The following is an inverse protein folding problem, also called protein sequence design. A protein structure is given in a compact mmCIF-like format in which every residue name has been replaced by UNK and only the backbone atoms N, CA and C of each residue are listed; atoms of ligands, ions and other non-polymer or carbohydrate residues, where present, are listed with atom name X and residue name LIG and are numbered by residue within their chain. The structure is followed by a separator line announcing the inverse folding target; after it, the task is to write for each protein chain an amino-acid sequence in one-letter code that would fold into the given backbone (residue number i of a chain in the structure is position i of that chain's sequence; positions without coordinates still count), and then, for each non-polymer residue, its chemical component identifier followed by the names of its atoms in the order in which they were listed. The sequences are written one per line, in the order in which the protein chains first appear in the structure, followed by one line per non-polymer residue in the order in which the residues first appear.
data_IF_908843553720
#
_entry.id   IF_908843553720
#
_cell.length_a   1.000
_cell.length_b   1.000
_cell.length_c   1.000
_cell.angle_alpha   90.00
_cell.angle_beta   90.00
_cell.angle_gamma   90.00
#
_symmetry.space_group_name_H-M   'P 1'
#
loop_
_entity.id
_entity.type
_entity.pdbx_description
1 polymer ?
#
# COMPACT_ATOMS: atom_id res chain seq x y z
N UNK A 1 24.15 27.47 -36.88
CA UNK A 1 23.00 26.55 -36.80
C UNK A 1 23.11 26.56 -35.02
N UNK A 2 22.03 26.58 -34.54
CA UNK A 2 21.28 26.33 -33.06
C UNK A 2 20.59 25.31 -33.27
N UNK A 3 21.49 23.99 -32.59
CA UNK A 3 20.85 23.04 -32.12
C UNK A 3 20.86 23.17 -30.68
N UNK A 4 18.93 23.41 -30.39
CA UNK A 4 17.99 23.71 -29.56
C UNK A 4 18.48 21.95 -28.57
N UNK A 5 18.92 21.90 -27.48
CA UNK A 5 19.55 21.05 -26.58
C UNK A 5 17.89 20.46 -26.86
N UNK A 6 18.38 18.81 -27.23
CA UNK A 6 16.70 17.86 -26.47
C UNK A 6 16.36 17.89 -25.60
N UNK A 7 15.66 18.07 -24.81
CA UNK A 7 15.31 17.95 -23.48
C UNK A 7 14.93 16.10 -23.38
N UNK A 8 15.68 15.80 -22.93
CA UNK A 8 15.72 14.18 -22.54
C UNK A 8 14.21 13.78 -21.71
N UNK A 9 13.72 12.97 -22.57
CA UNK A 9 11.98 12.32 -21.82
C UNK A 9 12.60 11.07 -21.68
N UNK A 10 11.84 10.73 -20.39
CA UNK A 10 11.99 9.29 -20.06
C UNK A 10 10.66 8.57 -21.21
N UNK A 11 10.90 8.32 -22.03
CA UNK A 11 9.82 7.40 -22.62
C UNK A 11 9.52 6.26 -22.06
N UNK A 12 10.56 5.62 -21.65
CA UNK A 12 10.22 3.80 -21.56
C UNK A 12 9.18 3.43 -20.07
N UNK A 13 9.61 4.42 -19.14
CA UNK A 13 8.93 4.25 -17.95
C UNK A 13 7.12 4.95 -18.10
N UNK A 14 6.61 5.72 -19.16
CA UNK A 14 5.79 6.48 -19.50
C UNK A 14 5.15 4.91 -20.65
N UNK A 15 5.77 4.68 -21.53
CA UNK A 15 5.03 3.62 -22.21
C UNK A 15 4.61 2.56 -21.25
N UNK A 16 5.16 2.38 -20.13
CA UNK A 16 5.15 0.93 -19.34
C UNK A 16 3.28 1.59 -18.46
N UNK A 17 3.93 2.50 -17.94
CA UNK A 17 2.85 3.05 -16.93
C UNK A 17 1.47 3.16 -17.57
N UNK A 18 1.39 4.05 -19.11
CA UNK A 18 0.10 3.89 -19.84
C UNK A 18 -0.35 2.22 -19.83
N UNK A 19 0.94 1.55 -20.21
CA UNK A 19 0.17 0.32 -20.78
C UNK A 19 -0.75 -0.33 -19.34
N UNK A 20 -0.19 -0.24 -18.25
CA UNK A 20 -0.86 -0.65 -17.32
C UNK A 20 -2.23 -0.23 -16.87
N UNK A 21 -1.86 1.05 -16.98
CA UNK A 21 -3.14 1.84 -16.69
C UNK A 21 -4.43 1.65 -18.28
N UNK A 22 -4.06 1.28 -19.50
CA UNK A 22 -5.27 0.96 -20.47
C UNK A 22 -5.18 -0.33 -19.65
N UNK A 23 -4.71 -1.11 -19.44
CA UNK A 23 -5.04 -2.81 -18.83
C UNK A 23 -5.88 -3.13 -17.61
N UNK A 24 -5.74 -1.81 -17.17
CA UNK A 24 -6.83 -1.83 -15.58
C UNK A 24 -8.01 -1.36 -15.60
N UNK A 25 -8.22 -0.26 -17.21
CA UNK A 25 -9.00 0.83 -17.54
C UNK A 25 -9.12 1.84 -16.56
N UNK A 26 -8.18 2.17 -15.99
CA UNK A 26 -7.67 3.18 -15.43
C UNK A 26 -8.34 4.36 -15.43
N UNK A 27 -8.11 4.57 -16.78
CA UNK A 27 -8.14 6.01 -17.57
C UNK A 27 -9.81 6.15 -17.25
N UNK A 28 -10.35 5.18 -17.45
CA UNK A 28 -12.13 5.57 -17.67
C UNK A 28 -12.42 5.40 -16.30
N UNK A 29 -11.83 4.71 -14.96
CA UNK A 29 -12.52 4.95 -13.71
C UNK A 29 -12.24 6.10 -13.30
N UNK A 30 -10.75 6.85 -12.99
CA UNK A 30 -10.08 8.08 -12.97
C UNK A 30 -10.77 9.42 -13.33
N UNK A 31 -11.54 8.66 -14.44
CA UNK A 31 -12.38 10.26 -14.83
C UNK A 31 -13.51 10.85 -14.51
N UNK A 32 -14.18 9.51 -13.89
CA UNK A 32 -15.52 9.12 -13.52
C UNK A 32 -15.42 9.49 -11.91
N UNK A 33 -13.93 8.93 -10.89
CA UNK A 33 -13.97 9.04 -9.75
C UNK A 33 -14.22 10.15 -8.96
N UNK A 34 -14.05 11.78 -9.40
CA UNK A 34 -14.38 12.62 -8.84
C UNK A 34 -14.95 13.75 -9.83
N UNK A 35 -15.96 14.21 -10.49
CA UNK A 35 -16.77 15.05 -11.04
C UNK A 35 -16.69 16.46 -10.77
N UNK A 36 -16.06 16.63 -9.64
CA UNK A 36 -15.86 18.42 -9.26
C UNK A 36 -14.04 18.93 -9.48
N UNK A 37 -13.70 17.47 -10.43
CA UNK A 37 -12.24 17.83 -10.73
C UNK A 37 -12.38 18.71 -12.27
N UNK A 38 -11.53 19.55 -12.45
CA UNK A 38 -11.54 19.93 -13.67
C UNK A 38 -10.33 19.93 -14.37
N UNK A 39 -9.42 19.24 -13.88
CA UNK A 39 -8.07 18.96 -14.50
C UNK A 39 -7.75 17.43 -15.00
N UNK A 40 -6.76 17.30 -15.58
CA UNK A 40 -6.24 16.27 -16.13
C UNK A 40 -5.96 15.12 -14.40
N UNK A 41 -6.69 14.53 -13.91
CA UNK A 41 -6.37 13.83 -12.57
C UNK A 41 -5.69 12.64 -12.97
N UNK A 42 -5.82 11.48 -14.11
CA UNK A 42 -5.13 10.34 -14.75
C UNK A 42 -3.48 11.04 -15.03
N UNK A 43 -3.38 11.95 -15.47
CA UNK A 43 -2.09 12.30 -16.44
C UNK A 43 -1.42 12.84 -14.43
N UNK A 44 -2.10 13.43 -13.30
CA UNK A 44 -1.37 13.08 -12.51
C UNK A 44 -0.51 12.44 -11.56
N UNK A 45 -1.88 11.40 -11.23
CA UNK A 45 -2.15 9.94 -10.76
C UNK A 45 -0.43 9.44 -11.99
N UNK A 46 -0.45 9.53 -13.18
CA UNK A 46 0.39 8.64 -14.11
C UNK A 46 1.74 9.54 -13.69
N UNK A 47 2.14 10.54 -13.80
CA UNK A 47 2.82 11.64 -13.18
C UNK A 47 4.02 10.79 -11.65
N UNK A 48 2.93 11.09 -10.96
CA UNK A 48 3.52 10.38 -9.48
C UNK A 48 3.72 8.80 -9.33
N UNK A 49 3.00 8.03 -10.27
CA UNK A 49 3.26 6.68 -10.01
C UNK A 49 5.00 7.07 -11.16
N UNK A 50 5.19 7.38 -11.97
CA UNK A 50 6.50 7.44 -12.94
C UNK A 50 7.48 8.17 -11.89
N UNK A 51 7.10 8.63 -11.24
CA UNK A 51 8.35 9.39 -10.21
C UNK A 51 8.55 8.68 -9.66
N UNK A 52 7.73 7.87 -9.03
CA UNK A 52 7.78 6.88 -7.90
C UNK A 52 9.00 5.56 -8.36
N UNK A 53 8.51 5.29 -8.94
CA UNK A 53 9.29 4.01 -10.07
C UNK A 53 10.57 4.64 -10.57
N UNK A 54 10.79 5.77 -10.79
CA UNK A 54 12.19 6.17 -11.46
C UNK A 54 13.50 6.91 -10.39
N UNK A 55 12.72 7.95 -10.04
CA UNK A 55 13.51 8.66 -8.74
C UNK A 55 12.61 9.28 -7.77
N UNK A 56 12.44 8.78 -6.96
CA UNK A 56 11.39 9.24 -6.31
C UNK A 56 11.73 10.77 -5.17
N UNK A 57 10.93 12.02 -5.82
CA UNK A 57 11.47 13.20 -5.34
C UNK A 57 10.37 13.93 -4.92
N UNK A 58 10.30 14.74 -4.23
CA UNK A 58 9.54 15.71 -3.61
C UNK A 58 8.06 16.02 -4.53
N UNK A 59 6.64 16.40 -4.20
CA UNK A 59 6.04 16.92 -5.01
C UNK A 59 6.49 18.21 -5.83
N UNK A 60 7.25 19.23 -5.49
CA UNK A 60 7.76 20.43 -5.69
C UNK A 60 8.87 20.04 -6.77
N UNK A 61 10.04 18.91 -6.20
CA UNK A 61 10.87 18.34 -7.22
C UNK A 61 10.16 17.70 -8.57
N UNK A 62 9.30 16.95 -8.60
CA UNK A 62 8.38 16.57 -9.74
C UNK A 62 7.54 17.97 -10.01
N UNK A 63 7.46 18.46 -10.28
CA UNK A 63 6.82 19.94 -10.68
C UNK A 63 7.83 20.50 -11.22
N UNK A 64 9.25 21.10 -10.70
CA UNK A 64 10.52 21.40 -11.42
C UNK A 64 10.85 20.44 -12.50
N UNK A 65 10.20 19.29 -12.77
CA UNK A 65 10.79 18.58 -13.81
C UNK A 65 9.88 17.62 -14.60
N UNK A 66 8.80 18.57 -14.95
CA UNK A 66 7.95 17.87 -15.99
C UNK A 66 8.04 17.89 -17.07
N UNK A 67 8.83 18.53 -17.76
CA UNK A 67 9.49 17.83 -19.25
C UNK A 67 10.12 16.71 -19.50
N UNK A 68 10.97 16.02 -18.31
CA UNK A 68 11.66 14.80 -18.33
C UNK A 68 10.37 13.88 -18.41
N UNK A 69 9.05 14.05 -17.74
CA UNK A 69 8.14 12.97 -17.51
C UNK A 69 7.38 13.05 -18.71
N UNK A 70 7.70 14.29 -19.78
CA UNK A 70 6.52 14.40 -20.82
C UNK A 70 5.63 14.74 -20.73
N UNK A 71 5.13 15.22 -19.47
CA UNK A 71 3.84 15.99 -18.82
C UNK A 71 4.35 17.69 -18.86
N UNK A 72 3.27 18.35 -19.78
CA UNK A 72 2.52 19.63 -19.93
C UNK A 72 1.48 20.46 -18.77
N UNK A 73 1.06 21.07 -18.89
CA UNK A 73 0.52 21.94 -18.40
C UNK A 73 -0.50 21.91 -17.23
N UNK A 74 0.53 21.08 -16.16
CA UNK A 74 0.54 20.79 -14.87
C UNK A 74 1.04 22.42 -13.83
N UNK A 75 -0.35 22.28 -12.87
CA UNK A 75 0.05 23.17 -11.81
C UNK A 75 0.04 22.78 -10.77
N UNK A 76 1.53 22.82 -9.75
CA UNK A 76 1.52 22.22 -8.81
C UNK A 76 0.75 22.10 -7.26
N UNK A 77 -0.16 23.12 -7.33
CA UNK A 77 -1.42 22.98 -6.49
C UNK A 77 -2.50 21.59 -7.05
N UNK A 78 -2.33 20.98 -8.25
CA UNK A 78 -3.28 20.06 -9.04
C UNK A 78 -2.77 18.12 -8.35
N UNK A 79 -1.32 18.66 -8.34
CA UNK A 79 -0.54 17.37 -7.41
C UNK A 79 -1.01 16.93 -6.38
N UNK A 80 -1.35 17.74 -5.60
CA UNK A 80 -1.64 17.49 -3.85
C UNK A 80 -2.84 18.07 -4.08
N UNK A 81 -3.99 18.13 -5.21
CA UNK A 81 -5.10 18.00 -4.70
C UNK A 81 -5.41 16.37 -5.01
N UNK A 82 -4.67 15.93 -6.58
CA UNK A 82 -4.91 14.46 -7.02
C UNK A 82 -4.66 13.67 -5.27
N UNK A 83 -3.58 14.21 -4.48
CA UNK A 83 -3.72 13.33 -3.92
C UNK A 83 -4.39 13.28 -2.25
N UNK A 84 -5.03 14.31 -2.76
CA UNK A 84 -6.48 14.58 -1.34
C UNK A 84 -7.25 13.94 -2.16
N UNK A 85 -7.68 13.43 -3.17
CA UNK A 85 -8.53 13.05 -3.91
C UNK A 85 -8.24 11.32 -3.80
N UNK A 86 -7.30 10.76 -4.05
CA UNK A 86 -6.50 9.45 -3.76
C UNK A 86 -6.82 8.86 -2.06
N UNK A 87 -6.40 9.99 -1.39
CA UNK A 87 -6.99 9.95 0.36
C UNK A 87 -8.12 9.65 0.52
N UNK A 88 -9.17 10.23 -0.18
CA UNK A 88 -10.66 10.45 0.38
C UNK A 88 -11.20 8.84 -0.66
N UNK A 89 -10.31 8.49 -1.85
CA UNK A 89 -10.85 7.52 -2.55
C UNK A 89 -10.69 6.19 -2.28
N UNK A 90 -9.96 5.87 -1.38
CA UNK A 90 -8.63 4.91 -1.04
C UNK A 90 -9.09 3.51 -1.27
N UNK A 91 -10.53 3.70 -0.31
CA UNK A 91 -11.14 1.96 -0.35
C UNK A 91 -12.01 2.02 -1.68
N UNK A 92 -12.62 3.16 -2.73
CA UNK A 92 -13.15 2.69 -3.87
C UNK A 92 -12.47 2.44 -4.81
N UNK A 93 -10.93 2.80 -5.11
CA UNK A 93 -9.46 2.49 -5.92
C UNK A 93 -9.18 1.44 -5.25
N UNK A 94 -9.09 0.64 -4.36
CA UNK A 94 -8.78 -0.48 -3.73
C UNK A 94 -9.83 -1.35 -3.95
N UNK A 95 -11.27 -1.48 -3.73
CA UNK A 95 -12.13 -2.26 -4.26
C UNK A 95 -11.88 -2.41 -5.77
N UNK A 96 -12.03 -1.41 -6.64
CA UNK A 96 -11.57 -1.27 -8.19
C UNK A 96 -10.53 -2.14 -8.54
N UNK A 97 -9.62 -2.03 -8.14
CA UNK A 97 -8.09 -2.62 -8.50
C UNK A 97 -8.11 -4.22 -8.10
N UNK A 98 -9.02 -4.40 -7.14
CA UNK A 98 -9.24 -6.08 -6.86
C UNK A 98 -10.08 -6.74 -7.69
N UNK A 99 -11.21 -5.60 -7.79
CA UNK A 99 -12.54 -6.66 -8.36
C UNK A 99 -11.62 -6.88 -10.31
N UNK A 100 -10.94 -5.65 -10.60
CA UNK A 100 -10.45 -6.03 -11.94
C UNK A 100 -9.75 -6.84 -11.84
N UNK A 101 -8.65 -7.23 -10.94
CA UNK A 101 -7.37 -8.46 -10.83
C UNK A 101 -8.06 -9.64 -10.98
N UNK A 102 -9.03 -10.20 -10.48
CA UNK A 102 -10.05 -10.57 -10.18
C UNK A 102 -10.60 -11.11 -11.45
N UNK A 103 -11.33 -10.41 -12.74
CA UNK A 103 -11.59 -10.79 -13.74
C UNK A 103 -10.45 -11.02 -14.89
N UNK A 104 -9.56 -10.07 -14.85
CA UNK A 104 -8.12 -10.50 -15.62
C UNK A 104 -7.68 -11.69 -15.79
N UNK A 105 -7.45 -12.38 -14.08
CA UNK A 105 -6.46 -13.24 -13.50
C UNK A 105 -7.07 -14.67 -13.79
N UNK A 106 -8.92 -14.45 -13.47
CA UNK A 106 -9.69 -15.41 -12.96
C UNK A 106 -9.23 -16.09 -12.13
N UNK A 107 -8.39 -15.05 -10.61
CA UNK A 107 -7.92 -15.67 -9.39
C UNK A 107 -9.24 -15.20 -8.07
N UNK A 108 -8.79 -16.25 -6.84
CA UNK A 108 -9.33 -16.20 -5.86
C UNK A 108 -8.54 -15.51 -4.68
N UNK A 109 -8.93 -14.52 -3.77
CA UNK A 109 -7.89 -14.46 -2.66
C UNK A 109 -7.87 -15.93 -1.57
N UNK A 110 -7.10 -16.70 -1.21
CA UNK A 110 -7.13 -17.75 -0.76
C UNK A 110 -6.47 -17.64 0.48
N UNK A 111 -5.13 -17.06 0.20
CA UNK A 111 -3.88 -16.90 0.89
C UNK A 111 -3.84 -15.64 1.44
N UNK A 112 -3.64 -14.64 2.41
CA UNK A 112 -3.07 -12.79 2.50
C UNK A 112 -2.08 -13.45 3.11
N UNK A 113 -1.04 -12.78 2.69
CA UNK A 113 0.29 -12.02 4.06
C UNK A 113 -0.09 -10.76 4.32
N UNK A 114 0.09 -10.92 5.82
CA UNK A 114 -0.32 -9.06 6.40
C UNK A 114 1.31 -8.88 6.99
N UNK A 115 1.90 -8.28 6.57
CA UNK A 115 2.85 -7.33 7.49
C UNK A 115 3.23 -5.64 7.93
N UNK A 116 3.92 -5.58 8.62
CA UNK A 116 3.37 -3.82 9.37
C UNK A 116 5.22 -3.40 9.47
N UNK A 117 4.96 -2.08 8.63
CA UNK A 117 6.58 -1.49 8.80
C UNK A 117 5.94 -0.19 8.80
N UNK A 118 7.69 0.55 9.75
CA UNK A 118 7.23 2.26 10.09
C UNK A 118 7.89 2.87 8.99
N UNK A 119 7.59 3.89 8.61
CA UNK A 119 7.72 4.99 7.78
C UNK A 119 8.01 6.30 9.15
N UNK A 120 9.25 6.60 8.92
CA UNK A 120 9.81 8.18 9.58
C UNK A 120 10.01 8.85 8.69
N UNK A 121 9.54 10.04 9.19
CA UNK A 121 9.49 11.12 8.69
C UNK A 121 11.20 12.43 9.45
N UNK A 122 11.74 13.12 8.45
CA UNK A 122 12.50 13.60 8.89
C UNK A 122 11.90 15.16 9.74
N UNK A 123 11.02 14.79 10.65
CA UNK A 123 10.23 16.19 11.33
C UNK A 123 9.90 15.58 12.60
N UNK A 124 9.87 16.73 13.60
CA UNK A 124 9.85 16.52 15.56
C UNK A 124 8.35 16.88 15.36
N UNK A 125 7.74 17.20 14.46
CA UNK A 125 6.32 17.55 14.41
C UNK A 125 5.24 16.11 14.89
N UNK A 126 4.48 16.21 16.03
CA UNK A 126 3.50 15.69 15.93
C UNK A 126 2.47 15.93 15.57
N UNK A 127 1.84 15.47 14.24
CA UNK A 127 0.73 15.94 13.37
C UNK A 127 0.04 14.68 12.66
N UNK A 128 -1.47 14.74 13.45
CA UNK A 128 -2.14 13.59 12.54
C UNK A 128 -1.83 12.37 13.17
N UNK A 129 -1.69 11.47 12.05
CA UNK A 129 -1.29 10.20 12.27
C UNK A 129 0.52 10.29 12.34
N UNK A 130 1.03 11.10 12.45
CA UNK A 130 2.71 11.05 12.74
C UNK A 130 2.87 11.33 14.28
N UNK A 131 3.52 10.41 14.94
CA UNK A 131 3.95 10.07 16.08
C UNK A 131 5.42 9.48 16.62
N UNK A 132 5.70 9.98 17.53
CA UNK A 132 7.07 9.47 17.98
C UNK A 132 6.29 7.72 18.65
N UNK A 133 7.37 6.77 17.97
CA UNK A 133 7.17 5.50 18.27
C UNK A 133 8.20 4.80 18.24
N UNK A 134 8.04 3.35 18.67
CA UNK A 134 9.29 2.42 18.36
C UNK A 134 9.74 2.21 17.24
N UNK A 135 11.60 2.88 16.99
CA UNK A 135 11.73 2.56 15.72
C UNK A 135 12.61 1.60 15.66
N UNK A 136 12.79 0.35 14.51
CA UNK A 136 13.57 -0.63 14.78
C UNK A 136 15.01 0.32 13.63
N UNK A 137 14.88 1.04 13.62
CA UNK A 137 16.44 2.06 12.62
C UNK A 137 16.91 2.98 13.55
N UNK A 138 16.54 2.86 15.34
CA UNK A 138 16.92 4.10 16.26
C UNK A 138 16.52 5.27 15.87
N UNK A 139 15.81 5.75 14.97
CA UNK A 139 15.17 6.84 14.29
C UNK A 139 14.44 7.61 15.88
N UNK A 140 14.76 7.97 17.14
CA UNK A 140 14.48 8.24 18.20
C UNK A 140 13.41 9.61 18.15
N UNK A 141 14.15 10.76 16.95
CA UNK A 141 14.05 11.95 17.25
C UNK A 141 13.26 12.02 16.28
N UNK A 142 12.63 11.35 14.87
CA UNK A 142 11.94 11.34 13.89
C UNK A 142 10.44 11.08 14.37
N UNK A 143 9.36 11.65 14.15
CA UNK A 143 7.75 10.95 14.13
C UNK A 143 7.91 10.09 12.46
N UNK A 144 7.17 9.50 12.83
CA UNK A 144 6.99 8.19 12.12
C UNK A 144 5.42 7.91 12.02
N UNK A 145 4.83 6.96 10.85
CA UNK A 145 3.52 6.01 11.05
C UNK A 145 3.63 4.93 10.65
N UNK A 146 2.92 4.23 10.98
CA UNK A 146 2.53 2.42 11.04
C UNK A 146 2.32 2.23 9.92
N UNK A 147 2.66 2.01 9.20
CA UNK A 147 1.77 1.20 7.35
C UNK A 147 1.70 -0.35 7.60
N UNK A 148 0.23 -0.74 7.88
CA UNK A 148 0.07 -2.20 7.33
C UNK A 148 -0.23 -2.73 6.45
N UNK A 149 -0.11 -3.86 5.31
CA UNK A 149 -0.29 -4.21 4.07
C UNK A 149 -0.26 -5.18 4.05
N UNK A 150 -1.98 -5.41 3.74
CA UNK A 150 -2.24 -7.01 3.10
C UNK A 150 -1.70 -7.36 1.65
N UNK A 151 -1.05 -8.60 1.48
CA UNK A 151 -1.28 -8.79 -0.13
C UNK A 151 -1.10 -10.40 -0.37
N UNK A 152 -1.68 -10.75 -1.82
CA UNK A 152 -2.12 -12.03 -2.00
C UNK A 152 -0.75 -13.00 -2.24
N UNK A 153 -1.07 -14.46 -2.42
CA UNK A 153 -0.13 -15.32 -2.97
C UNK A 153 0.64 -14.83 -3.83
N UNK A 154 0.34 -13.99 -5.22
CA UNK A 154 1.27 -13.92 -5.78
C UNK A 154 1.92 -11.93 -5.46
N UNK A 155 1.89 -11.83 -4.30
CA UNK A 155 2.34 -10.84 -3.47
C UNK A 155 1.88 -9.24 -4.25
N UNK A 156 0.18 -9.16 -4.76
CA UNK A 156 -0.17 -8.50 -5.19
C UNK A 156 -0.52 -7.54 -4.01
N UNK A 157 -0.50 -6.43 -3.58
CA UNK A 157 -1.60 -5.66 -2.92
C UNK A 157 -3.28 -5.57 -2.97
N UNK A 158 -3.42 -5.92 -1.77
CA UNK A 158 -4.79 -6.13 -1.50
C UNK A 158 -5.46 -4.66 -0.64
N UNK A 159 -4.80 -4.38 0.11
CA UNK A 159 -5.01 -3.53 1.22
C UNK A 159 -4.43 -2.62 1.79
N UNK A 160 -4.08 -2.00 2.23
CA UNK A 160 -3.44 -1.01 3.09
C UNK A 160 -3.34 -0.28 4.12
N UNK A 161 -3.52 0.30 5.66
CA UNK A 161 -3.81 0.99 6.50
C UNK A 161 -2.68 1.63 6.95
N UNK A 162 -3.19 2.95 7.11
CA UNK A 162 -1.73 3.82 7.52
C UNK A 162 -2.33 4.19 9.27
N UNK A 163 -1.76 3.47 10.17
CA UNK A 163 -2.38 3.91 11.85
C UNK A 163 -1.15 4.61 12.51
N UNK A 164 -1.50 5.76 13.64
CA UNK A 164 -0.29 6.30 14.47
C UNK A 164 1.13 5.58 14.10
N UNK A 165 2.03 6.10 14.47
CA UNK A 165 3.51 5.99 14.63
C UNK A 165 3.51 5.66 16.41
N UNK A 166 2.41 5.60 17.06
CA UNK A 166 2.71 4.65 18.27
C UNK A 166 2.30 3.89 18.12
N UNK A 167 0.90 3.62 17.65
CA UNK A 167 0.65 2.05 17.23
C UNK A 167 1.63 1.34 17.12
N UNK A 168 1.49 0.10 18.77
CA UNK A 168 2.33 -1.30 18.34
C UNK A 168 1.61 -2.26 17.62
N UNK A 169 2.79 -2.47 16.55
CA UNK A 169 2.44 -3.02 15.48
C UNK A 169 1.21 -4.61 15.52
N UNK A 170 1.43 -5.47 16.82
CA UNK A 170 0.91 -5.92 17.35
C UNK A 170 -0.83 -5.80 17.37
N UNK A 171 -1.66 -4.27 17.10
CA UNK A 171 -2.84 -4.36 17.14
C UNK A 171 -3.50 -3.90 15.84
N UNK A 172 -2.22 -4.25 14.73
CA UNK A 172 -3.11 -3.67 13.60
C UNK A 172 -3.37 -4.78 12.81
N UNK A 173 -3.49 -5.84 13.26
CA UNK A 173 -3.97 -7.18 12.49
C UNK A 173 -5.47 -6.83 12.51
N UNK A 174 -5.59 -6.77 14.02
CA UNK A 174 -7.41 -7.28 14.04
C UNK A 174 -8.15 -5.93 12.99
N UNK A 175 -7.61 -4.88 12.97
CA UNK A 175 -8.19 -4.09 12.06
C UNK A 175 -8.49 -4.18 10.91
N UNK A 176 -7.03 -4.92 10.34
CA UNK A 176 -6.64 -4.95 8.86
C UNK A 176 -7.92 -6.40 8.54
N UNK A 177 -8.34 -7.53 9.00
CA UNK A 177 -9.19 -8.69 8.93
C UNK A 177 -10.21 -7.96 8.92
N UNK A 178 -11.11 -7.05 10.51
CA UNK A 178 -12.41 -6.82 9.85
C UNK A 178 -12.66 -5.92 8.89
N UNK A 179 -11.64 -4.80 8.15
CA UNK A 179 -11.82 -4.35 7.06
C UNK A 179 -11.76 -5.24 5.74
N UNK A 180 -10.59 -6.24 5.89
CA UNK A 180 -10.81 -7.67 4.55
C UNK A 180 -12.10 -7.89 4.23
N UNK A 181 -12.80 -8.65 5.80
CA UNK A 181 -14.07 -9.51 5.90
C UNK A 181 -14.85 -8.40 4.99
N UNK A 182 -14.76 -6.99 5.84
CA UNK A 182 -16.29 -6.07 5.34
C UNK A 182 -16.25 -5.82 3.94
N UNK A 183 -14.94 -5.30 3.34
CA UNK A 183 -14.72 -4.88 2.33
C UNK A 183 -15.06 -5.84 1.28
N UNK A 184 -14.58 -6.83 1.06
CA UNK A 184 -13.85 -8.03 0.10
C UNK A 184 -15.16 -9.31 -0.12
N UNK A 185 -15.60 -9.41 1.13
CA UNK A 185 -16.80 -10.91 1.30
C UNK A 185 -16.13 -11.82 1.08
N UNK A 186 -14.39 -11.67 1.67
CA UNK A 186 -13.81 -13.15 1.23
C UNK A 186 -14.08 -14.42 2.76
N UNK A 187 -14.85 -15.45 1.91
CA UNK A 187 -15.48 -16.54 2.82
C UNK A 187 -14.26 -17.30 3.63
N UNK A 188 -13.10 -17.65 2.85
CA UNK A 188 -11.65 -18.15 3.31
C UNK A 188 -10.73 -17.72 3.34
N UNK A 189 -10.03 -17.62 3.82
CA UNK A 189 -8.46 -17.06 3.76
C UNK A 189 -7.38 -17.48 4.57
N UNK A 190 -6.59 -17.74 4.56
CA UNK A 190 -5.29 -18.37 5.17
C UNK A 190 -4.71 -16.88 5.63
N UNK A 191 -4.33 -16.59 6.64
CA UNK A 191 -3.54 -15.44 7.25
C UNK A 191 -1.99 -15.92 7.88
N UNK A 192 -1.23 -15.27 6.52
CA UNK A 192 0.41 -15.14 6.85
C UNK A 192 0.44 -14.23 8.07
N UNK A 193 1.58 -14.37 8.76
CA UNK A 193 1.95 -13.04 9.48
C UNK A 193 3.25 -13.36 10.13
N UNK A 194 3.86 -12.85 10.61
CA UNK A 194 5.34 -12.72 11.18
C UNK A 194 5.11 -13.20 12.55
N UNK A 195 6.16 -13.42 13.64
CA UNK A 195 5.98 -13.54 14.85
C UNK A 195 5.93 -12.64 15.55
N UNK A 196 6.28 -11.28 15.35
CA UNK A 196 5.67 -9.51 15.92
C UNK A 196 4.06 -9.56 15.72
N UNK A 197 3.26 -10.38 15.06
CA UNK A 197 1.83 -10.45 14.97
C UNK A 197 1.40 -11.31 16.10
N UNK A 198 1.88 -12.47 16.94
CA UNK A 198 1.19 -13.13 17.43
C UNK A 198 0.95 -12.41 18.88
N UNK A 199 -0.31 -12.26 19.12
CA UNK A 199 -1.12 -11.93 20.61
C UNK A 199 -2.04 -12.81 20.14
N UNK A 200 -2.71 -13.43 21.89
CA UNK A 200 -3.96 -14.07 21.91
C UNK A 200 -5.18 -13.37 21.13
N UNK A 201 -5.45 -12.13 21.34
CA UNK A 201 -6.63 -11.15 20.66
C UNK A 201 -6.37 -11.56 19.05
N UNK A 202 -5.00 -11.04 18.45
CA UNK A 202 -5.16 -11.20 17.02
C UNK A 202 -5.10 -12.76 16.57
N UNK A 203 -5.05 -13.86 17.08
CA UNK A 203 -5.59 -14.97 17.18
C UNK A 203 -7.00 -15.12 16.83
N UNK A 204 -7.56 -14.75 18.02
CA UNK A 204 -9.11 -14.44 18.66
C UNK A 204 -9.65 -13.89 17.06
N UNK A 205 -9.14 -12.84 16.89
CA UNK A 205 -10.08 -12.16 15.55
C UNK A 205 -10.09 -12.99 14.32
N UNK A 206 -9.07 -13.68 13.76
CA UNK A 206 -8.54 -14.41 12.90
C UNK A 206 -9.75 -15.40 12.77
N UNK A 207 -9.98 -16.10 14.14
CA UNK A 207 -10.52 -17.27 14.07
C UNK A 207 -12.13 -17.14 14.63
N UNK A 208 -12.88 -15.80 14.94
CA UNK A 208 -14.03 -15.18 14.97
C UNK A 208 -14.23 -14.68 13.48
N UNK A 209 -13.01 -14.30 12.47
CA UNK A 209 -13.77 -14.01 11.36
C UNK A 209 -13.75 -15.17 10.59
N UNK A 210 -13.06 -16.77 10.82
CA UNK A 210 -13.60 -17.58 10.34
C UNK A 210 -12.45 -18.36 9.48
N UNK A 211 -11.27 -17.51 9.59
CA UNK A 211 -9.70 -17.45 8.70
C UNK A 211 -9.53 -18.41 9.61
N UNK A 212 -8.19 -19.47 8.50
CA UNK A 212 -7.52 -19.98 8.65
C UNK A 212 -6.41 -19.25 9.58
N UNK A 213 -4.87 -19.83 9.79
CA UNK A 213 -3.26 -18.72 9.81
C UNK A 213 -2.43 -19.55 10.01
N UNK A 214 -1.45 -18.99 9.93
CA UNK A 214 -0.41 -19.56 9.82
C UNK A 214 0.68 -18.38 10.38
N UNK A 215 1.12 -18.42 11.13
CA UNK A 215 2.28 -17.08 12.23
C UNK A 215 3.25 -18.01 13.02
N UNK A 216 4.61 -17.34 12.81
CA UNK A 216 5.44 -17.55 13.55
C UNK A 216 5.82 -17.57 14.95
N UNK A 217 6.04 -18.69 15.53
CA UNK A 217 6.20 -19.21 17.15
C UNK A 217 7.29 -18.81 17.36
N UNK A 218 8.00 -18.79 18.62
CA UNK A 218 9.35 -18.99 19.25
C UNK A 218 9.36 -20.30 19.80
N UNK A 219 10.17 -21.10 19.42
CA UNK A 219 10.27 -22.67 19.48
C UNK A 219 10.88 -22.75 21.62
N UNK A 220 11.15 -21.71 21.69
CA UNK A 220 11.69 -21.36 23.18
C UNK A 220 10.64 -20.93 23.94
N UNK A 221 9.13 -20.81 23.30
CA UNK A 221 7.75 -20.24 24.23
C UNK A 221 7.02 -21.81 23.62
N UNK A 222 7.47 -22.90 23.18
CA UNK A 222 6.30 -23.43 22.98
C UNK A 222 6.54 -24.63 24.35
N UNK A 223 5.26 -25.15 24.71
CA UNK A 223 4.72 -25.78 25.71
C UNK A 223 5.72 -26.84 25.59
N UNK A 224 6.28 -27.17 27.03
CA UNK A 224 6.53 -28.77 26.98
C UNK A 224 5.88 -30.15 26.13
N UNK A 225 4.64 -29.77 26.20
CA UNK A 225 3.95 -30.89 25.40
C UNK A 225 4.01 -31.30 23.90
N UNK A 226 4.68 -29.79 23.52
CA UNK A 226 4.77 -30.27 21.68
C UNK A 226 6.54 -30.37 21.45
N UNK A 227 6.45 -31.80 21.17
CA UNK A 227 7.31 -32.31 20.78
C UNK A 227 8.36 -31.83 19.32
N UNK A 228 8.76 -31.04 19.01
CA UNK A 228 9.10 -30.57 17.61
C UNK A 228 9.69 -31.32 17.27
N UNK A 229 10.42 -32.74 17.53
CA UNK A 229 10.97 -33.58 16.74
C UNK A 229 9.78 -34.63 16.21
N UNK A 230 8.37 -34.84 16.26
CA UNK A 230 7.63 -35.41 16.16
C UNK A 230 6.41 -34.93 15.18
N UNK A 231 7.13 -33.63 14.95
CA UNK A 231 6.09 -32.62 13.88
C UNK A 231 6.49 -33.02 12.40
N UNK A 232 5.33 -34.00 12.06
CA UNK A 232 5.72 -34.45 10.44
C UNK A 232 5.57 -33.51 9.76
N UNK A 233 5.97 -33.16 8.35
CA UNK A 233 5.58 -32.05 7.79
C UNK A 233 4.65 -33.11 6.58
N UNK A 234 3.66 -32.58 6.55
CA UNK A 234 2.47 -32.77 5.55
C UNK A 234 1.92 -31.99 4.21
#
# INVERSE_FOLDING_TARGET
SNVKSNVIKNYGAKLVVDKLFEEYELDEYLSKVDKKVRYDLESMIKLMVMNRLLEPKSKLGIYNELDYYGVEDVELHQIYRSLDILARKKEEIEKYMYNKRLNLFNSSIDLIFYDVTTLSFESQQVNGLMNYGYSKDKKFNETQVVLGMSVDRDRFPVSFNIYEGNKFEGHTMKDAIEEMKSKYNLSKVIVVADRGMLSEENIEAIEESGYDYIVGRSIKKLSKDVDIFKLEYK
#
